data_IF_503759554180
#
_entry.id   IF_503759554180
#
_cell.length_a   1.000
_cell.length_b   1.000
_cell.length_c   1.000
_cell.angle_alpha   90.00
_cell.angle_beta   90.00
_cell.angle_gamma   90.00
#
_symmetry.space_group_name_H-M   'P 1'
#
loop_
_entity.id
_entity.type
_entity.pdbx_description
1 polymer ?
#
# COMPACT_ATOMS: atom_id res chain seq x y z
N UNK A 1 -3.13 -6.63 -1.53
CA UNK A 1 -1.78 -6.21 -2.01
C UNK A 1 -1.40 -5.19 -2.03
N UNK A 2 -0.26 -4.96 -2.13
CA UNK A 2 0.76 -3.52 -1.64
C UNK A 2 1.21 -2.79 -2.59
N UNK A 3 1.71 -1.95 -2.81
CA UNK A 3 2.84 -1.77 -4.10
C UNK A 3 3.69 -0.99 -3.58
N UNK A 4 5.25 -1.24 -3.78
CA UNK A 4 6.00 -0.71 -3.22
C UNK A 4 6.81 -0.18 -4.34
N UNK A 5 7.98 1.08 -3.95
CA UNK A 5 8.37 2.03 -4.39
C UNK A 5 10.11 1.77 -5.24
N UNK A 6 10.47 0.40 -5.01
CA UNK A 6 11.95 0.50 -5.17
C UNK A 6 11.70 -0.39 -6.99
N UNK A 7 10.92 0.00 -7.45
CA UNK A 7 10.74 0.10 -9.27
C UNK A 7 10.11 -1.79 -9.32
N UNK A 8 9.53 -1.61 -10.79
CA UNK A 8 8.44 -3.05 -11.49
C UNK A 8 9.71 -4.22 -11.02
N UNK A 9 10.69 -4.17 -11.48
CA UNK A 9 11.52 -5.46 -10.87
C UNK A 9 11.93 -5.83 -9.77
N UNK A 10 11.36 -5.56 -8.97
CA UNK A 10 11.58 -5.93 -6.95
C UNK A 10 9.93 -6.53 -7.67
N UNK A 11 10.16 -7.60 -6.55
CA UNK A 11 8.80 -8.58 -5.85
C UNK A 11 8.37 -9.26 -7.09
N UNK A 12 6.77 -8.75 -6.86
CA UNK A 12 5.49 -9.56 -7.58
C UNK A 12 4.97 -8.33 -8.70
N UNK A 13 6.64 -7.82 -9.64
CA UNK A 13 5.95 -6.59 -10.29
C UNK A 13 5.89 -4.87 -9.91
N UNK A 14 6.75 -4.88 -8.76
CA UNK A 14 6.66 -3.92 -8.11
C UNK A 14 5.64 -3.84 -6.88
N UNK A 15 4.88 -5.10 -6.46
CA UNK A 15 3.93 -4.96 -5.16
C UNK A 15 4.08 -6.76 -4.70
N UNK A 16 4.01 -6.61 -3.33
CA UNK A 16 3.95 -8.17 -2.54
C UNK A 16 2.39 -7.90 -1.84
N UNK A 17 2.66 -9.20 -1.24
CA UNK A 17 1.36 -9.20 0.15
C UNK A 17 2.45 -9.47 1.30
N UNK A 18 1.04 -9.11 1.91
CA UNK A 18 1.42 -9.18 3.53
C UNK A 18 -0.26 -9.10 4.27
N UNK A 19 -0.22 -10.55 5.20
CA UNK A 19 -0.80 -10.86 6.25
C UNK A 19 -1.63 -9.68 6.43
N UNK A 20 -3.21 -10.13 6.10
CA UNK A 20 -4.16 -9.52 6.28
C UNK A 20 -4.76 -9.42 7.90
N UNK A 21 -5.20 -8.44 8.49
CA UNK A 21 -6.57 -8.57 9.78
C UNK A 21 -6.15 -8.68 11.01
N UNK A 22 -4.34 -8.85 11.26
CA UNK A 22 -3.66 -9.22 12.59
C UNK A 22 -2.59 -7.82 12.55
N UNK A 23 -2.50 -6.88 11.61
CA UNK A 23 -1.97 -5.59 11.98
C UNK A 23 -0.74 -6.19 12.08
N UNK A 24 -0.32 -6.98 10.40
CA UNK A 24 1.08 -7.53 10.41
C UNK A 24 2.36 -6.00 10.74
N UNK A 25 3.17 -6.32 11.05
CA UNK A 25 4.15 -5.29 11.15
C UNK A 25 3.79 -3.83 11.22
N UNK A 26 2.36 -3.47 12.15
CA UNK A 26 1.64 -2.33 12.29
C UNK A 26 1.33 -1.49 11.32
N UNK A 27 1.19 -2.34 9.84
CA UNK A 27 0.97 -1.72 7.91
C UNK A 27 -0.90 -1.51 8.18
N UNK A 28 -1.81 -1.98 9.80
CA UNK A 28 -3.15 -1.25 9.87
C UNK A 28 -3.16 -0.19 10.79
N UNK A 29 -2.34 0.45 11.79
CA UNK A 29 -2.31 1.03 12.66
C UNK A 29 -2.02 2.53 12.27
N UNK A 30 -1.71 3.11 10.87
CA UNK A 30 -1.69 4.53 10.54
C UNK A 30 -2.47 4.35 8.94
N UNK A 31 -3.24 4.62 8.54
CA UNK A 31 -4.02 4.71 7.18
C UNK A 31 -4.47 6.08 6.81
N UNK A 32 -3.86 6.96 6.11
CA UNK A 32 -4.44 7.83 5.29
C UNK A 32 -5.39 7.88 4.21
N UNK A 33 -5.95 8.33 4.22
CA UNK A 33 -7.11 8.46 2.52
C UNK A 33 -7.44 9.85 3.15
N UNK A 34 -7.49 10.41 1.61
CA UNK A 34 -7.75 11.80 0.93
C UNK A 34 -8.92 11.64 0.06
N UNK A 35 -9.64 12.86 -0.32
CA UNK A 35 -10.88 12.43 -1.31
C UNK A 35 -10.35 14.10 -2.07
N UNK A 36 -9.58 13.77 -2.87
CA UNK A 36 -8.98 15.14 -3.89
C UNK A 36 -10.51 16.26 -4.33
N UNK A 37 -10.28 17.14 -4.04
CA UNK A 37 -11.45 17.69 -4.86
C UNK A 37 -10.90 17.80 -6.48
N UNK A 38 -11.76 17.73 -7.77
CA UNK A 38 -11.69 17.87 -8.64
C UNK A 38 -12.62 19.29 -9.04
N UNK A 39 -11.40 20.06 -9.27
CA UNK A 39 -12.21 21.08 -9.93
C UNK A 39 -12.37 21.31 -11.45
N UNK A 40 -13.55 21.69 -12.03
CA UNK A 40 -13.36 21.64 -13.14
C UNK A 40 -13.01 23.16 -14.05
#
# INVERSE_FOLDING_TARGET
>A
IVANSWGSDWGENGFFRIQKGINECEIESFVLGVWAKIVQ
#
